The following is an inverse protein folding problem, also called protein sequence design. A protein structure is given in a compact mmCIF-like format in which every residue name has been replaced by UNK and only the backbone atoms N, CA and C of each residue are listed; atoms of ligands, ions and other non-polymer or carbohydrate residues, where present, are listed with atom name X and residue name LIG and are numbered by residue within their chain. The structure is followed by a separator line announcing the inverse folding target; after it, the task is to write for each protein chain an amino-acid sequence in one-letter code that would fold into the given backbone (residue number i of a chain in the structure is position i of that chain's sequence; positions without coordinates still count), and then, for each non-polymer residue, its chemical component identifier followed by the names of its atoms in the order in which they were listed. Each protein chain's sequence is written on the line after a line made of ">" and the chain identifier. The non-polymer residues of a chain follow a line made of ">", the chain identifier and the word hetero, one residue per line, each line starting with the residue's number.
data_IF_181637869082
#
_entry.id   IF_181637869082
#
_cell.length_a   1.000
_cell.length_b   1.000
_cell.length_c   1.000
_cell.angle_alpha   90.00
_cell.angle_beta   90.00
_cell.angle_gamma   90.00
#
_symmetry.space_group_name_H-M   'P 1'
#
loop_
_entity.id
_entity.type
_entity.pdbx_description
1 polymer ?
#
# COMPACT_ATOMS: atom_id res chain seq x y z
N UNK A 1 -15.35 -2.42 -2.66
CA UNK A 1 -15.49 -1.33 -3.47
C UNK A 1 -14.90 0.00 -2.54
N UNK A 2 -16.19 0.20 -1.64
CA UNK A 2 -15.94 1.20 -0.73
C UNK A 2 -14.50 1.61 -0.15
N UNK A 3 -13.47 0.54 0.17
CA UNK A 3 -12.61 0.45 0.37
C UNK A 3 -11.43 1.08 -0.35
N UNK A 4 -11.21 1.04 -1.17
CA UNK A 4 -10.14 1.73 -2.72
C UNK A 4 -10.37 2.90 -2.43
N UNK A 5 -11.79 3.44 -2.02
CA UNK A 5 -11.99 4.94 -2.44
C UNK A 5 -10.95 5.91 -1.65
N UNK A 6 -10.78 5.53 -0.14
CA UNK A 6 -10.06 6.99 0.58
C UNK A 6 -8.23 6.63 -0.10
N UNK A 7 -7.88 5.06 -0.59
CA UNK A 7 -6.69 5.21 -0.97
C UNK A 7 -6.53 5.71 -2.30
N UNK A 8 -7.47 5.89 -2.95
CA UNK A 8 -7.56 6.44 -4.36
C UNK A 8 -7.02 8.05 -3.89
N UNK A 9 -8.33 8.70 -3.25
CA UNK A 9 -8.30 9.87 -3.06
C UNK A 9 -7.09 10.28 -2.10
N UNK A 10 -6.33 9.42 -1.70
CA UNK A 10 -4.72 9.85 -0.85
C UNK A 10 -4.13 9.57 -2.26
N UNK A 11 -3.92 8.67 -3.04
CA UNK A 11 -2.47 8.57 -3.44
C UNK A 11 -2.58 9.64 -4.93
N UNK A 12 -3.83 9.74 -5.04
CA UNK A 12 -4.02 11.03 -5.98
C UNK A 12 -3.61 12.38 -5.75
N UNK A 13 -4.30 12.64 -4.48
CA UNK A 13 -4.11 14.06 -3.79
C UNK A 13 -2.42 13.96 -3.62
N UNK A 14 -1.61 12.82 -3.05
CA UNK A 14 0.24 12.66 -3.22
C UNK A 14 0.64 12.98 -4.75
N UNK A 15 0.08 12.21 -5.14
CA UNK A 15 0.88 12.37 -6.64
C UNK A 15 0.67 13.91 -7.56
N UNK A 16 -0.02 14.71 -7.72
CA UNK A 16 -0.39 16.19 -7.79
C UNK A 16 0.43 16.75 -6.67
N UNK A 17 0.45 16.74 -5.14
CA UNK A 17 1.56 17.08 -4.70
C UNK A 17 2.96 16.92 -4.92
N UNK A 18 3.27 16.04 -5.42
CA UNK A 18 4.66 15.23 -5.87
C UNK A 18 4.92 16.33 -6.94
N UNK A 19 4.19 16.11 -8.00
CA UNK A 19 4.25 16.19 -9.55
C UNK A 19 4.16 17.96 -9.79
N UNK A 20 3.21 18.52 -8.63
CA UNK A 20 3.52 20.04 -8.61
C UNK A 20 4.83 20.91 -8.05
N UNK A 21 5.75 19.91 -6.85
CA UNK A 21 6.62 20.08 -6.54
C UNK A 21 8.23 19.83 -7.13
N UNK A 22 8.04 18.82 -8.11
CA UNK A 22 9.18 18.44 -9.20
C UNK A 22 9.90 19.59 -9.87
N UNK A 23 8.91 20.13 -10.86
CA UNK A 23 10.02 20.96 -11.68
C UNK A 23 10.29 22.56 -10.92
N UNK A 24 9.86 22.62 -9.75
CA UNK A 24 10.68 23.78 -9.28
C UNK A 24 12.21 22.99 -8.22
N UNK A 25 11.95 21.25 -7.82
CA UNK A 25 13.03 20.85 -7.43
C UNK A 25 13.83 21.10 -8.55
N UNK A 26 13.52 20.41 -9.53
CA UNK A 26 14.03 20.03 -11.07
C UNK A 26 15.49 21.65 -11.38
N UNK A 27 14.29 22.85 -11.42
CA UNK A 27 15.03 23.94 -12.29
C UNK A 27 16.14 24.34 -11.68
N UNK A 28 16.84 24.39 -10.39
CA UNK A 28 18.07 24.80 -10.79
C UNK A 28 19.22 23.39 -11.21
N UNK A 29 18.86 22.47 -11.28
CA UNK A 29 20.10 21.42 -11.94
C UNK A 29 19.79 21.98 -13.43
N UNK A 30 18.65 21.74 -13.68
CA UNK A 30 18.35 22.18 -15.20
C UNK A 30 18.70 23.36 -16.05
N UNK A 31 19.11 24.26 -14.74
CA UNK A 31 20.29 25.56 -15.54
C UNK A 31 21.59 25.13 -15.30
N UNK A 32 22.03 24.46 -14.60
CA UNK A 32 23.31 24.02 -14.11
C UNK A 32 23.55 23.05 -15.74
N UNK A 33 24.49 24.14 -16.72
CA UNK A 33 24.50 23.46 -17.89
C UNK A 33 25.74 23.13 -18.15
N UNK A 34 26.90 23.99 -17.68
CA UNK A 34 27.73 23.07 -17.65
C UNK A 34 28.73 22.46 -16.23
N UNK A 35 29.56 21.82 -16.72
CA UNK A 35 30.46 21.07 -15.66
C UNK A 35 31.80 21.57 -15.54
N UNK A 36 32.78 21.43 -14.50
CA UNK A 36 34.20 21.42 -14.34
C UNK A 36 34.11 20.70 -13.12
N UNK A 37 35.62 20.49 -13.07
CA UNK A 37 36.71 19.56 -11.45
C UNK A 37 36.51 20.86 -10.63
N UNK A 38 36.13 20.79 -9.73
CA UNK A 38 36.41 21.56 -8.44
C UNK A 38 36.90 21.41 -7.07
N UNK A 39 38.19 22.08 -6.58
CA UNK A 39 38.74 22.13 -5.34
C UNK A 39 38.25 22.36 -4.16
N UNK A 40 38.03 21.67 -3.14
CA UNK A 40 37.40 21.83 -1.67
C UNK A 40 38.10 23.31 -1.01
N UNK A 41 37.67 24.19 -0.76
CA UNK A 41 38.24 25.25 -0.10
C UNK A 41 38.15 25.48 0.98
N UNK A 42 36.75 24.70 1.37
CA UNK A 42 36.18 24.91 2.97
C UNK A 42 34.75 24.15 3.22
N UNK A 43 34.43 23.71 4.45
CA UNK A 43 34.10 22.84 4.78
C UNK A 43 32.84 24.15 5.61
N UNK A 44 31.54 23.56 6.28
CA UNK A 44 30.68 23.95 7.58
C UNK A 44 30.60 25.27 6.75
N UNK A 45 30.16 25.62 5.80
CA UNK A 45 30.09 27.09 5.18
C UNK A 45 28.12 27.15 5.06
N UNK A 46 27.60 28.34 5.31
CA UNK A 46 25.90 28.58 5.55
C UNK A 46 25.53 27.35 3.73
N UNK A 47 24.18 27.13 4.34
CA UNK A 47 23.31 27.17 5.54
C UNK A 47 23.98 25.90 6.60
N UNK A 48 23.37 26.26 7.80
CA UNK A 48 23.57 24.92 9.08
C UNK A 48 24.89 24.17 8.76
N UNK A 49 26.42 24.75 8.31
CA UNK A 49 26.71 23.79 8.38
C UNK A 49 27.19 22.71 7.16
N UNK A 50 26.17 23.08 6.11
CA UNK A 50 26.25 21.62 5.04
C UNK A 50 26.67 22.23 3.98
N UNK A 51 27.26 23.47 3.68
CA UNK A 51 27.68 24.18 2.43
C UNK A 51 29.32 23.71 2.83
N UNK A 52 29.76 23.74 1.40
CA UNK A 52 31.32 23.21 1.09
C UNK A 52 31.71 24.56 -0.48
N UNK A 53 32.32 25.07 0.76
CA UNK A 53 32.79 26.16 -0.76
C UNK A 53 33.93 25.28 -1.51
N UNK A 54 33.54 25.57 -2.61
CA UNK A 54 34.62 25.42 -3.86
C UNK A 54 34.98 26.57 -4.96
N UNK A 55 36.58 25.99 -5.08
CA UNK A 55 36.82 26.92 -6.41
C UNK A 55 37.01 25.98 -8.00
N UNK A 56 36.44 26.73 -8.97
CA UNK A 56 36.97 25.88 -10.30
C UNK A 56 37.20 26.75 -11.43
N UNK A 57 37.70 26.54 -12.30
CA UNK A 57 37.82 26.95 -13.68
C UNK A 57 36.12 27.06 -14.46
N UNK A 58 35.83 28.36 -14.70
CA UNK A 58 34.92 28.29 -15.74
C UNK A 58 35.20 27.77 -17.40
N UNK A 59 33.83 27.70 -18.10
CA UNK A 59 34.45 27.11 -19.48
C UNK A 59 35.35 28.67 -20.36
N UNK A 60 35.59 30.05 -19.80
CA UNK A 60 36.58 30.68 -20.27
C UNK A 60 37.90 30.59 -19.59
N UNK A 61 38.22 29.76 -18.36
CA UNK A 61 39.28 28.96 -17.65
C UNK A 61 39.41 30.53 -16.55
N UNK A 62 38.45 31.64 -16.41
CA UNK A 62 38.13 31.96 -15.52
C UNK A 62 38.04 31.62 -13.90
N UNK A 63 38.37 31.51 -12.92
CA UNK A 63 38.03 30.69 -11.54
C UNK A 63 37.16 31.32 -11.04
N UNK A 64 36.05 30.57 -10.98
CA UNK A 64 35.25 30.98 -9.86
C UNK A 64 35.19 30.52 -8.77
N UNK A 65 34.13 31.16 -7.69
CA UNK A 65 33.93 30.13 -6.47
C UNK A 65 32.12 29.87 -6.41
N UNK A 66 32.05 28.69 -5.51
CA UNK A 66 30.23 28.69 -5.63
C UNK A 66 30.40 27.60 -3.99
N UNK A 67 29.24 27.63 -3.74
CA UNK A 67 28.52 26.68 -2.42
C UNK A 67 28.14 25.31 -2.89
N UNK A 68 28.89 24.30 -3.08
CA UNK A 68 27.56 22.80 -2.58
C UNK A 68 27.32 22.73 -1.46
N UNK A 69 25.54 22.72 -1.80
CA UNK A 69 25.05 21.97 -0.15
C UNK A 69 24.69 20.53 0.20
N UNK A 70 25.28 20.40 0.98
CA UNK A 70 25.00 19.22 1.33
C UNK A 70 23.52 18.65 1.75
N UNK A 71 22.63 17.52 1.60
CA UNK A 71 21.82 17.44 2.79
C UNK A 71 21.86 17.14 4.00
N UNK A 72 23.32 16.59 4.75
CA UNK A 72 23.87 16.74 6.00
C UNK A 72 25.23 17.56 6.34
N UNK A 73 25.29 18.06 7.33
CA UNK A 73 26.96 18.47 6.98
C UNK A 73 27.93 17.30 7.63
N UNK A 74 28.91 17.41 6.58
CA UNK A 74 29.58 16.11 6.34
C UNK A 74 30.96 16.71 6.09
N UNK A 75 31.87 16.16 6.60
CA UNK A 75 33.68 16.92 6.28
C UNK A 75 34.06 16.22 5.22
N UNK A 76 34.27 17.09 3.82
CA UNK A 76 35.17 16.90 2.91
C UNK A 76 36.24 17.40 2.53
N UNK A 77 37.39 16.53 2.51
CA UNK A 77 38.87 17.26 2.95
C UNK A 77 38.91 18.24 2.54
N UNK A 78 39.27 19.58 2.79
CA UNK A 78 40.31 20.53 1.66
C UNK A 78 41.12 20.16 0.89
N UNK A 79 41.09 20.68 0.09
CA UNK A 79 41.84 20.03 -1.38
C UNK A 79 41.24 18.99 -2.16
N UNK A 80 40.44 18.14 -1.57
CA UNK A 80 39.23 17.53 -2.89
C UNK A 80 39.11 17.92 -3.79
N UNK A 81 39.07 16.81 -4.40
CA UNK A 81 38.49 17.60 -6.30
C UNK A 81 37.05 16.65 -6.16
N UNK A 82 36.09 17.77 -7.01
CA UNK A 82 35.13 17.10 -6.83
C UNK A 82 34.64 17.59 -8.25
N UNK A 83 33.49 16.56 -9.52
CA UNK A 83 32.80 16.58 -10.15
C UNK A 83 31.73 17.61 -9.77
N UNK A 84 31.29 18.84 -10.32
CA UNK A 84 30.44 19.94 -9.96
C UNK A 84 30.02 20.42 -11.60
N UNK A 85 28.35 20.51 -11.29
CA UNK A 85 27.39 21.16 -12.49
C UNK A 85 27.35 22.62 -11.81
N UNK A 86 27.28 23.78 -12.93
CA UNK A 86 26.76 25.40 -11.99
C UNK A 86 26.31 25.94 -13.01
N UNK A 87 25.49 26.87 -12.73
CA UNK A 87 24.92 27.40 -14.00
C UNK A 87 25.59 28.64 -14.70
N UNK A 88 25.96 29.39 -15.63
CA UNK A 88 27.23 30.24 -16.07
C UNK A 88 26.05 31.70 -15.92
N UNK A 89 25.08 31.81 -15.90
CA UNK A 89 24.30 33.28 -14.68
C UNK A 89 24.37 33.11 -13.95
N UNK A 90 24.61 32.27 -12.84
CA UNK A 90 24.74 32.03 -11.62
C UNK A 90 25.46 30.92 -11.02
N UNK A 91 26.91 31.35 -10.69
CA UNK A 91 28.51 30.63 -10.29
C UNK A 91 28.46 30.60 -8.98
N UNK A 92 27.84 31.53 -8.07
CA UNK A 92 26.86 31.10 -6.96
C UNK A 92 26.67 29.36 -6.49
N UNK A 93 26.10 29.25 -7.17
CA UNK A 93 25.22 28.03 -7.16
C UNK A 93 25.85 26.63 -7.22
N UNK A 94 26.56 26.32 -6.74
CA UNK A 94 27.47 24.99 -7.52
C UNK A 94 26.26 23.29 -6.95
N UNK A 95 25.96 22.85 -7.78
CA UNK A 95 25.47 21.35 -7.48
C UNK A 95 26.59 20.23 -7.69
N UNK A 96 26.67 19.46 -6.89
CA UNK A 96 27.56 18.16 -7.13
C UNK A 96 25.93 16.55 -6.99
N UNK A 97 27.25 15.23 -7.86
CA UNK A 97 26.40 14.41 -7.43
C UNK A 97 26.46 13.92 -5.96
N UNK A 98 25.11 14.01 -5.72
CA UNK A 98 24.30 13.40 -4.40
C UNK A 98 24.37 14.55 -3.14
N UNK A 99 24.68 16.05 -3.97
CA UNK A 99 24.00 17.22 -3.13
C UNK A 99 22.40 17.19 -2.69
N UNK A 100 22.43 18.18 -1.52
CA UNK A 100 21.26 18.53 -1.70
C UNK A 100 19.92 18.17 -2.80
N UNK A 101 20.00 19.22 -3.37
CA UNK A 101 18.98 19.09 -4.73
C UNK A 101 18.41 17.79 -5.84
N UNK A 102 20.28 17.43 -5.64
CA UNK A 102 19.87 15.62 -6.10
C UNK A 102 19.24 15.26 -5.29
N UNK A 103 19.22 14.88 -3.88
CA UNK A 103 18.48 14.10 -3.20
C UNK A 103 17.01 14.83 -3.39
N UNK A 104 16.93 15.63 -3.29
CA UNK A 104 15.27 16.53 -3.37
C UNK A 104 14.82 15.47 -4.47
N UNK A 105 15.43 15.82 -5.65
CA UNK A 105 14.70 15.63 -6.89
C UNK A 105 14.68 13.78 -6.95
N UNK A 106 15.38 13.20 -6.31
CA UNK A 106 15.76 11.76 -6.40
C UNK A 106 14.37 11.31 -5.60
N UNK A 107 14.21 11.80 -4.25
CA UNK A 107 13.09 11.69 -3.54
C UNK A 107 11.72 12.08 -4.20
N UNK A 108 11.51 13.14 -5.11
CA UNK A 108 10.50 13.28 -4.94
C UNK A 108 9.88 12.04 -6.16
N UNK A 109 10.65 11.60 -6.91
CA UNK A 109 10.91 10.60 -7.90
C UNK A 109 10.33 9.24 -7.26
N UNK A 110 11.20 8.81 -6.25
CA UNK A 110 11.26 7.80 -5.75
C UNK A 110 9.59 7.74 -5.28
N UNK A 111 9.34 8.70 -4.51
CA UNK A 111 7.75 9.71 -3.88
C UNK A 111 6.43 8.58 -4.77
N UNK A 112 6.67 9.39 -6.09
CA UNK A 112 5.78 9.62 -7.59
C UNK A 112 5.70 7.71 -7.79
N UNK A 113 7.06 7.19 -8.09
CA UNK A 113 7.38 6.12 -8.38
C UNK A 113 6.07 4.92 -7.41
N UNK A 114 6.53 5.15 -6.22
CA UNK A 114 6.23 4.02 -5.04
C UNK A 114 4.16 4.42 -5.29
N UNK A 115 4.38 5.25 -4.82
CA UNK A 115 2.94 6.03 -4.35
C UNK A 115 1.98 5.44 -5.18
N UNK A 116 2.32 5.96 -7.01
CA UNK A 116 1.81 4.86 -8.60
C UNK A 116 1.79 3.69 -8.08
N UNK A 117 2.72 3.17 -7.90
CA UNK A 117 3.01 1.12 -8.03
C UNK A 117 1.99 1.04 -6.66
N UNK A 118 1.80 1.08 -5.34
CA UNK A 118 0.75 0.95 -4.52
C UNK A 118 -0.42 0.96 -4.78
N UNK A 119 -0.78 2.70 -6.00
CA UNK A 119 -2.36 2.15 -6.50
C UNK A 119 -2.29 1.60 -7.42
N UNK A 120 -1.70 1.35 -8.46
CA UNK A 120 -1.92 0.33 -9.44
C UNK A 120 -1.67 -1.19 -8.80
N UNK A 121 -1.15 -1.24 -8.03
CA UNK A 121 -1.58 -3.06 -7.20
C UNK A 121 -2.83 -2.53 -6.80
N UNK A 122 -2.87 -2.09 -5.65
CA UNK A 122 -4.58 -1.98 -5.66
C UNK A 122 -5.70 -1.87 -6.23
N UNK A 123 -4.97 -1.10 -7.44
CA UNK A 123 -6.55 -1.13 -8.43
C UNK A 123 -6.58 -2.50 -9.21
N UNK A 124 -5.59 -2.76 -9.20
CA UNK A 124 -5.71 -4.41 -10.66
C UNK A 124 -6.03 -5.19 -9.50
N UNK A 125 -5.69 -5.68 -8.48
CA UNK A 125 -6.18 -6.48 -7.24
C UNK A 125 -7.49 -6.57 -7.41
N UNK A 126 -8.35 -5.42 -7.10
CA UNK A 126 -9.83 -4.94 -7.13
C UNK A 126 -10.28 -5.00 -8.65
N UNK A 127 -9.67 -4.83 -9.56
CA UNK A 127 -10.78 -5.12 -10.57
C UNK A 127 -10.60 -6.65 -11.25
N UNK A 128 -9.35 -7.38 -11.12
CA UNK A 128 -9.18 -9.03 -11.20
C UNK A 128 -10.44 -9.00 -10.42
N UNK A 129 -10.59 -8.93 -9.27
CA UNK A 129 -11.94 -9.15 -8.59
C UNK A 129 -13.13 -9.03 -8.86
N UNK A 130 -13.71 -8.07 -9.72
CA UNK A 130 -14.49 -7.68 -9.99
C UNK A 130 -14.52 -8.31 -11.26
N UNK A 131 -13.80 -9.05 -12.13
CA UNK A 131 -13.43 -9.05 -13.85
C UNK A 131 -13.70 -10.95 -13.30
N UNK A 132 -13.44 -11.62 -11.91
CA UNK A 132 -13.49 -12.72 -11.67
C UNK A 132 -15.07 -13.01 -11.44
N UNK A 133 -15.84 -11.74 -10.66
CA UNK A 133 -17.15 -12.22 -10.20
C UNK A 133 -18.08 -12.90 -11.60
N UNK A 134 -18.38 -12.58 -12.61
CA UNK A 134 -18.86 -12.86 -13.46
C UNK A 134 -18.95 -13.87 -14.41
N UNK A 135 -17.37 -14.44 -14.31
CA UNK A 135 -16.50 -15.38 -14.62
C UNK A 135 -16.69 -16.86 -13.75
N UNK A 136 -17.31 -16.35 -12.47
CA UNK A 136 -17.44 -17.36 -11.90
C UNK A 136 -19.35 -17.70 -11.40
N UNK A 137 -20.08 -17.20 -11.86
CA UNK A 137 -21.56 -17.42 -12.49
C UNK A 137 -21.95 -18.39 -13.62
N UNK A 138 -20.95 -17.92 -14.56
CA UNK A 138 -21.35 -18.98 -15.45
C UNK A 138 -20.39 -20.07 -15.66
N UNK A 139 -19.77 -20.46 -14.13
CA UNK A 139 -19.35 -21.82 -14.23
C UNK A 139 -20.68 -23.27 -14.06
N UNK A 140 -20.21 -24.27 -14.55
CA UNK A 140 -21.54 -25.21 -14.33
C UNK A 140 -21.59 -25.40 -12.90
N UNK A 141 -22.95 -25.87 -12.56
CA UNK A 141 -23.77 -25.92 -11.13
C UNK A 141 -23.35 -27.40 -10.99
N UNK A 142 -22.72 -27.74 -9.66
CA UNK A 142 -22.69 -28.91 -8.75
C UNK A 142 -23.65 -28.58 -7.31
N UNK A 143 -23.88 -29.80 -6.72
CA UNK A 143 -24.48 -29.63 -5.20
C UNK A 143 -23.47 -30.06 -4.21
N UNK A 144 -23.46 -29.71 -3.28
CA UNK A 144 -22.78 -30.16 -2.29
C UNK A 144 -23.78 -30.05 -0.98
N UNK A 145 -23.57 -30.14 0.48
CA UNK A 145 -23.40 -30.09 1.72
C UNK A 145 -22.76 -28.91 2.73
N UNK A 146 -23.18 -27.91 2.59
CA UNK A 146 -22.58 -27.13 3.49
C UNK A 146 -22.66 -27.01 4.84
N UNK A 147 -21.73 -26.06 5.55
CA UNK A 147 -21.76 -25.99 7.07
C UNK A 147 -21.04 -24.71 7.15
N UNK A 148 -21.26 -23.43 7.86
CA UNK A 148 -20.54 -22.50 8.22
C UNK A 148 -19.23 -22.83 9.29
N UNK A 149 -18.44 -22.63 8.94
CA UNK A 149 -16.90 -22.79 10.19
C UNK A 149 -16.52 -20.89 10.46
N UNK A 150 -16.21 -20.59 11.59
CA UNK A 150 -15.47 -19.64 12.25
C UNK A 150 -14.05 -19.97 12.34
N UNK A 151 -12.83 -19.37 11.71
CA UNK A 151 -11.47 -20.07 11.88
C UNK A 151 -10.72 -18.35 11.93
N UNK A 152 -9.96 -18.57 13.77
CA UNK A 152 -9.51 -17.73 14.45
C UNK A 152 -7.74 -17.76 14.37
N UNK A 153 -7.28 -17.05 13.31
CA UNK A 153 -5.94 -16.92 13.97
C UNK A 153 -4.93 -15.77 14.16
N UNK A 154 -4.76 -15.31 15.84
CA UNK A 154 -3.95 -14.59 15.51
C UNK A 154 -5.31 -13.07 16.26
N UNK A 155 -5.19 -12.50 15.44
CA UNK A 155 -6.39 -10.90 15.10
C UNK A 155 -7.10 -11.35 13.71
N UNK A 156 -6.94 -12.34 13.11
CA UNK A 156 -7.47 -12.56 11.81
C UNK A 156 -8.70 -13.53 12.32
N UNK A 157 -9.60 -12.98 11.92
CA UNK A 157 -11.30 -13.67 12.16
C UNK A 157 -12.10 -13.69 10.97
N UNK A 158 -12.17 -15.08 10.48
CA UNK A 158 -12.86 -15.43 8.82
C UNK A 158 -13.73 -16.80 8.79
N UNK A 159 -15.32 -16.49 8.55
CA UNK A 159 -15.89 -17.13 8.05
C UNK A 159 -15.50 -17.99 6.82
N UNK A 160 -15.53 -19.58 7.29
CA UNK A 160 -15.54 -20.46 6.08
C UNK A 160 -16.71 -21.48 6.15
N UNK A 161 -16.86 -21.88 4.75
CA UNK A 161 -17.81 -22.79 4.27
C UNK A 161 -17.24 -24.02 4.01
N UNK A 162 -17.64 -25.45 4.73
CA UNK A 162 -17.07 -26.30 4.76
C UNK A 162 -17.98 -27.14 3.66
N UNK A 163 -17.83 -27.07 2.73
CA UNK A 163 -18.00 -28.00 1.16
C UNK A 163 -17.78 -29.12 1.56
N UNK A 164 -18.82 -30.44 1.97
CA UNK A 164 -18.75 -32.04 1.66
C UNK A 164 -19.90 -32.24 0.42
N UNK A 165 -18.50 -33.19 -0.43
CA UNK A 165 -19.49 -33.63 -1.70
C UNK A 165 -18.96 -35.37 -1.51
N UNK A 166 -19.45 -35.55 -0.63
CA UNK A 166 -19.82 -37.08 -0.19
C UNK A 166 -18.13 -37.96 -0.02
N UNK A 167 -17.43 -37.87 -0.93
CA UNK A 167 -16.35 -38.43 -1.02
C UNK A 167 -14.49 -37.35 -0.64
N UNK A 168 -15.26 -36.10 -0.53
CA UNK A 168 -13.64 -35.21 -0.05
C UNK A 168 -14.31 -33.73 0.47
N UNK A 169 -13.86 -33.33 1.11
CA UNK A 169 -14.50 -31.91 1.91
C UNK A 169 -13.33 -30.97 1.31
N UNK A 170 -14.01 -29.69 1.17
CA UNK A 170 -13.68 -28.68 0.72
C UNK A 170 -13.69 -27.17 1.64
N UNK A 171 -12.79 -26.39 1.80
CA UNK A 171 -12.51 -25.44 2.73
C UNK A 171 -12.71 -24.35 1.65
N UNK A 172 -14.07 -23.39 2.05
CA UNK A 172 -13.98 -22.08 1.04
C UNK A 172 -14.29 -20.79 1.91
N UNK A 173 -12.81 -19.94 2.19
CA UNK A 173 -12.98 -18.72 2.60
C UNK A 173 -13.76 -17.79 2.22
N UNK A 174 -15.11 -17.50 3.09
CA UNK A 174 -16.30 -16.81 2.36
C UNK A 174 -15.82 -15.12 2.66
N UNK A 175 -16.66 -14.10 2.10
CA UNK A 175 -17.22 -12.93 2.57
C UNK A 175 -18.57 -13.61 3.74
N UNK A 176 -18.87 -12.16 5.39
CA UNK A 176 -19.76 -12.90 5.83
C UNK A 176 -20.93 -12.51 4.40
N UNK A 177 -21.93 -12.77 5.44
CA UNK A 177 -23.19 -13.06 4.89
C UNK A 177 -24.25 -13.62 5.48
N UNK A 178 -25.30 -12.73 5.68
CA UNK A 178 -26.61 -13.36 6.31
C UNK A 178 -27.11 -14.75 5.97
N UNK A 179 -27.18 -15.17 5.02
CA UNK A 179 -27.39 -16.62 4.44
C UNK A 179 -26.38 -17.71 4.88
N UNK A 180 -24.89 -16.99 4.74
CA UNK A 180 -23.95 -17.55 5.65
C UNK A 180 -24.31 -18.01 7.37
N UNK A 181 -24.86 -16.98 8.07
CA UNK A 181 -24.62 -17.26 9.04
C UNK A 181 -26.08 -17.97 9.78
N UNK A 182 -27.32 -18.04 8.88
CA UNK A 182 -28.39 -18.85 9.09
C UNK A 182 -28.48 -19.53 8.91
N UNK A 183 -27.18 -21.00 7.81
CA UNK A 183 -26.68 -21.67 7.00
C UNK A 183 -26.94 -22.82 8.91
N UNK A 184 -27.58 -23.97 8.48
CA UNK A 184 -27.66 -24.85 9.44
C UNK A 184 -26.54 -26.00 9.05
N UNK A 185 -26.15 -26.97 9.72
CA UNK A 185 -25.38 -28.15 9.36
C UNK A 185 -26.00 -28.59 8.12
N UNK A 186 -25.17 -29.11 7.69
CA UNK A 186 -25.44 -30.36 5.85
C UNK A 186 -26.50 -29.55 5.38
N UNK A 187 -26.73 -28.49 5.26
CA UNK A 187 -27.06 -27.99 4.53
C UNK A 187 -26.91 -28.23 2.57
N UNK A 188 -27.97 -28.42 1.92
CA UNK A 188 -27.72 -28.65 0.30
C UNK A 188 -27.87 -27.69 -0.05
N UNK A 189 -26.82 -27.29 -0.98
CA UNK A 189 -26.48 -25.96 -1.14
C UNK A 189 -26.26 -26.41 -2.97
N UNK A 190 -26.14 -25.23 -3.89
CA UNK A 190 -26.01 -24.83 -5.47
C UNK A 190 -24.38 -24.25 -5.16
N UNK A 191 -23.48 -24.49 -5.69
CA UNK A 191 -21.80 -24.22 -6.09
C UNK A 191 -21.31 -23.98 -7.07
N UNK A 192 -21.43 -22.81 -8.22
CA UNK A 192 -20.49 -22.48 -9.45
C UNK A 192 -19.58 -23.11 -9.35
N UNK A 193 -19.13 -23.70 -10.52
CA UNK A 193 -17.96 -24.57 -10.57
C UNK A 193 -17.49 -26.14 -9.69
N UNK A 194 -16.42 -26.61 -10.16
CA UNK A 194 -16.27 -27.93 -9.51
C UNK A 194 -15.22 -27.19 -8.21
N UNK A 195 -16.07 -28.07 -6.82
CA UNK A 195 -15.48 -28.26 -5.32
C UNK A 195 -14.16 -28.74 -5.86
N UNK A 196 -14.00 -29.87 -6.37
CA UNK A 196 -12.70 -30.72 -6.30
C UNK A 196 -11.31 -30.00 -6.96
N UNK A 197 -12.01 -29.57 -8.48
CA UNK A 197 -10.95 -29.19 -9.00
C UNK A 197 -10.69 -27.57 -9.02
N UNK A 198 -11.57 -27.03 -9.23
CA UNK A 198 -11.31 -25.54 -9.11
C UNK A 198 -10.64 -25.25 -8.18
N UNK A 199 -9.80 -24.22 -8.44
CA UNK A 199 -9.32 -23.09 -7.33
C UNK A 199 -10.33 -22.10 -6.66
N UNK A 200 -11.45 -21.21 -7.16
CA UNK A 200 -12.16 -20.82 -7.11
C UNK A 200 -13.86 -21.25 -7.57
N UNK A 201 -14.66 -21.20 -6.47
CA UNK A 201 -15.72 -21.82 -6.86
C UNK A 201 -16.60 -20.92 -5.70
N UNK A 202 -18.43 -20.48 -6.05
CA UNK A 202 -18.81 -19.69 -5.76
C UNK A 202 -20.39 -20.23 -5.27
N UNK A 203 -20.27 -20.86 -4.27
CA UNK A 203 -21.34 -21.28 -3.14
C UNK A 203 -22.66 -20.31 -3.72
N UNK A 204 -23.88 -20.87 -3.20
CA UNK A 204 -25.28 -20.14 -3.30
C UNK A 204 -26.16 -20.80 -2.43
N UNK A 205 -26.52 -19.95 -1.61
CA UNK A 205 -27.52 -20.48 -0.53
C UNK A 205 -28.47 -19.73 -0.36
N UNK A 206 -29.34 -21.14 -0.43
CA UNK A 206 -30.96 -20.00 -0.62
C UNK A 206 -30.86 -19.26 -1.62
N UNK A 207 -30.45 -19.31 -2.84
CA UNK A 207 -30.39 -18.25 -3.89
C UNK A 207 -29.55 -17.46 -4.00
N UNK A 208 -28.91 -17.01 -2.66
CA UNK A 208 -28.18 -16.18 -2.65
C UNK A 208 -26.38 -16.19 -2.90
N UNK A 209 -25.96 -15.70 -3.56
CA UNK A 209 -24.43 -16.07 -4.31
C UNK A 209 -23.56 -15.62 -2.82
N UNK A 210 -22.68 -16.77 -2.78
CA UNK A 210 -21.72 -15.82 -1.53
C UNK A 210 -20.32 -15.90 -2.08
N UNK A 211 -19.76 -14.73 -1.95
CA UNK A 211 -18.59 -14.50 -2.52
C UNK A 211 -17.23 -14.65 -2.00
N UNK A 212 -16.51 -15.73 -2.41
CA UNK A 212 -15.25 -16.34 -2.21
C UNK A 212 -14.60 -15.58 -1.62
N UNK A 213 -13.91 -14.99 -0.28
CA UNK A 213 -12.81 -14.21 0.15
C UNK A 213 -11.47 -14.25 -0.15
N UNK A 214 -10.76 -15.74 -1.10
CA UNK A 214 -10.26 -16.44 -1.11
C UNK A 214 -10.47 -18.08 -1.86
N UNK A 215 -9.35 -18.56 -2.22
CA UNK A 215 -9.37 -19.67 -3.69
C UNK A 215 -9.45 -20.80 -2.00
N UNK A 216 -10.08 -22.01 -2.32
CA UNK A 216 -10.74 -23.29 -1.91
C UNK A 216 -8.76 -23.77 -1.58
N UNK A 217 -9.59 -24.54 -0.37
CA UNK A 217 -8.86 -25.73 0.67
C UNK A 217 -8.87 -26.64 0.27
N UNK A 218 -7.94 -27.93 0.00
CA UNK A 218 -8.67 -29.47 0.55
C UNK A 218 -8.40 -29.78 1.38
N UNK A 219 -7.75 -28.95 3.02
CA UNK A 219 -7.67 -28.75 4.33
C UNK A 219 -8.09 -27.57 5.21
N UNK A 220 -8.47 -28.27 6.53
CA UNK A 220 -8.72 -27.12 7.44
C UNK A 220 -7.48 -26.17 7.22
N UNK A 221 -7.73 -25.11 7.43
CA UNK A 221 -6.88 -23.95 7.82
C UNK A 221 -6.85 -24.02 8.84
N UNK A 222 -5.20 -23.69 9.13
CA UNK A 222 -4.19 -23.12 10.30
C UNK A 222 -4.90 -22.66 11.44
N UNK A 223 -5.51 -22.48 12.86
CA UNK A 223 -6.31 -21.76 13.29
C UNK A 223 -6.70 -22.52 15.02
N UNK A 224 -7.53 -21.89 15.23
CA UNK A 224 -8.89 -22.45 16.44
C UNK A 224 -10.16 -22.63 15.36
N UNK A 225 -10.86 -23.29 15.14
CA UNK A 225 -11.81 -23.43 14.21
C UNK A 225 -13.26 -23.85 15.11
N UNK A 226 -14.12 -22.62 15.10
CA UNK A 226 -15.38 -23.21 16.03
C UNK A 226 -16.49 -23.36 15.29
N UNK A 227 -17.17 -24.07 15.17
CA UNK A 227 -18.40 -24.47 14.64
C UNK A 227 -19.64 -23.41 15.21
N UNK A 228 -20.38 -22.54 14.42
CA UNK A 228 -21.10 -21.66 14.84
C UNK A 228 -22.43 -21.88 14.80
N UNK A 229 -23.39 -22.05 16.08
CA UNK A 229 -24.67 -22.24 15.87
C UNK A 229 -25.80 -21.52 14.80
N UNK A 230 -26.37 -22.02 13.97
CA UNK A 230 -26.89 -20.83 12.83
C UNK A 230 -27.64 -19.73 14.17
N UNK A 231 -27.41 -18.44 13.76
CA UNK A 231 -27.97 -17.33 14.11
C UNK A 231 -29.52 -16.95 13.44
N UNK A 232 -30.15 -16.10 14.52
CA UNK A 232 -31.33 -15.49 13.81
C UNK A 232 -31.04 -14.12 13.34
N UNK A 233 -31.65 -14.21 12.25
CA UNK A 233 -31.79 -12.93 11.28
C UNK A 233 -31.23 -11.93 12.29
N UNK A 234 -30.02 -10.99 11.96
CA UNK A 234 -29.77 -10.09 12.64
C UNK A 234 -29.74 -8.55 11.97
N UNK A 235 -30.46 -7.55 12.30
CA UNK A 235 -30.81 -6.80 11.08
C UNK A 235 -29.59 -6.24 10.70
N UNK A 236 -29.72 -5.55 9.20
CA UNK A 236 -28.44 -5.07 8.61
C UNK A 236 -27.67 -4.26 9.26
N UNK A 237 -26.85 -4.61 9.27
CA UNK A 237 -25.52 -3.54 10.00
C UNK A 237 -25.39 -2.22 9.02
N UNK A 238 -25.45 -1.24 9.64
CA UNK A 238 -25.10 -0.17 8.92
C UNK A 238 -23.59 0.18 8.50
N UNK A 239 -23.57 0.75 6.97
CA UNK A 239 -22.19 1.11 6.99
C UNK A 239 -21.10 1.31 7.60
N UNK A 240 -22.05 2.57 8.06
CA UNK A 240 -20.97 3.18 9.52
C UNK A 240 -20.70 2.67 10.24
N UNK A 241 -21.15 1.39 11.45
CA UNK A 241 -20.88 0.15 12.12
C UNK A 241 -19.91 -0.72 11.46
N UNK A 242 -19.55 -0.85 10.45
CA UNK A 242 -18.63 -1.88 9.58
C UNK A 242 -17.34 -1.10 9.26
N UNK A 243 -17.38 0.26 8.78
CA UNK A 243 -16.45 0.83 8.59
C UNK A 243 -15.76 1.50 9.65
N UNK A 244 -16.09 1.70 11.22
CA UNK A 244 -15.70 1.86 12.38
C UNK A 244 -14.45 0.65 12.64
N UNK A 245 -15.83 -0.67 12.40
CA UNK A 245 -14.74 -2.24 12.98
C UNK A 245 -12.95 -1.94 11.77
N UNK A 246 -13.51 -1.30 10.84
CA UNK A 246 -12.28 -1.20 9.95
C UNK A 246 -11.47 -0.74 9.81
N UNK A 247 -11.84 0.13 10.61
CA UNK A 247 -10.72 1.21 11.12
C UNK A 247 -9.49 1.37 12.18
N UNK A 248 -10.54 -0.13 13.08
CA UNK A 248 -9.01 0.31 13.70
C UNK A 248 -7.58 -0.69 13.69
N UNK A 249 -7.55 -0.94 12.08
CA UNK A 249 -6.03 -0.77 11.33
C UNK A 249 -5.77 0.32 11.23
N UNK A 250 -6.13 1.35 11.76
CA UNK A 250 -5.96 2.98 11.29
C UNK A 250 -4.63 3.04 11.99
N UNK A 251 -4.94 2.50 13.68
CA UNK A 251 -4.23 3.05 14.30
C UNK A 251 -2.60 2.43 14.44
N UNK A 252 -2.11 1.87 12.83
CA UNK A 252 -1.06 1.55 13.02
C UNK A 252 -0.71 2.22 11.91
N UNK A 253 -0.96 2.93 11.39
CA UNK A 253 -0.81 3.84 10.18
C UNK A 253 0.41 4.87 10.63
N UNK A 254 -0.28 5.54 11.90
CA UNK A 254 1.25 6.53 12.08
C UNK A 254 2.47 5.32 12.00
N UNK A 255 2.26 4.22 12.93
CA UNK A 255 3.49 3.34 13.03
C UNK A 255 4.30 3.38 12.03
N UNK A 256 3.76 2.92 11.03
CA UNK A 256 4.31 2.69 9.34
C UNK A 256 4.89 4.06 9.11
N UNK A 257 4.35 5.12 9.48
CA UNK A 257 4.57 6.61 8.51
C UNK A 257 6.20 6.95 8.97
N UNK A 258 5.79 6.80 10.36
CA UNK A 258 7.42 6.67 11.51
C UNK A 258 8.32 5.92 11.15
N UNK A 259 7.92 5.05 10.96
CA UNK A 259 9.05 3.89 10.79
C UNK A 259 9.68 4.56 9.03
N UNK A 260 8.79 4.38 8.04
CA UNK A 260 9.28 5.23 6.45
C UNK A 260 9.77 6.84 6.95
N UNK A 261 9.43 7.45 7.48
CA UNK A 261 10.35 8.89 7.56
C UNK A 261 11.75 9.10 8.14
N UNK A 262 11.53 7.87 9.03
CA UNK A 262 12.94 7.42 10.20
C UNK A 262 13.71 6.79 9.29
N UNK A 263 13.70 5.91 7.73
CA UNK A 263 13.92 5.03 7.31
C UNK A 263 15.03 6.29 5.54
N UNK A 264 13.96 6.69 5.14
CA UNK A 264 13.78 7.65 4.07
C UNK A 264 14.53 9.11 4.76
N UNK A 265 14.43 9.22 6.09
CA UNK A 265 14.87 10.62 6.56
C UNK A 265 14.45 11.96 6.15
N UNK A 266 12.92 11.95 5.74
CA UNK A 266 12.08 12.60 5.07
C UNK A 266 11.40 13.57 5.90
N UNK A 267 11.55 13.40 6.97
CA UNK A 267 10.63 13.87 8.64
C UNK A 267 9.31 14.64 8.18
N UNK A 268 8.85 15.41 8.99
CA UNK A 268 7.71 15.72 8.96
C UNK A 268 6.53 15.52 7.54
N UNK A 269 7.03 16.00 6.67
CA UNK A 269 6.41 15.38 5.35
C UNK A 269 6.20 14.39 4.73
N UNK A 270 7.44 13.70 4.78
CA UNK A 270 7.56 12.10 4.59
C UNK A 270 6.47 11.58 5.42
N UNK A 271 6.80 11.52 6.66
CA UNK A 271 5.61 10.96 7.95
C UNK A 271 4.11 10.95 7.55
N UNK A 272 3.87 12.33 7.39
CA UNK A 272 2.61 12.63 6.75
C UNK A 272 2.04 11.73 5.68
N UNK A 273 2.62 11.93 5.03
CA UNK A 273 2.36 10.96 3.52
C UNK A 273 2.42 9.53 3.45
N UNK A 274 3.50 9.31 4.18
CA UNK A 274 3.70 7.52 4.39
C UNK A 274 2.52 7.33 5.83
N UNK A 275 2.27 8.08 5.99
CA UNK A 275 0.84 7.76 7.50
C UNK A 275 -0.17 7.62 6.38
N UNK A 276 -0.70 8.80 5.42
CA UNK A 276 -1.77 8.63 5.13
C UNK A 276 -2.10 7.75 3.86
N UNK A 277 -1.07 7.12 3.24
CA UNK A 277 -1.00 6.01 2.49
C UNK A 277 -1.13 4.84 3.17
N UNK A 278 -0.73 4.80 4.36
CA UNK A 278 -0.48 3.19 5.18
C UNK A 278 -2.07 3.21 5.73
N UNK A 279 -2.92 4.64 6.22
CA UNK A 279 -4.04 4.23 6.28
C UNK A 279 -4.58 4.23 5.34
N UNK A 280 -4.62 4.77 4.22
CA UNK A 280 -5.52 3.93 2.88
C UNK A 280 -5.37 2.46 2.67
N UNK A 281 -4.19 2.05 3.03
CA UNK A 281 -3.71 0.75 2.76
C UNK A 281 -4.65 -0.22 3.54
N UNK A 282 -4.36 0.10 4.66
CA UNK A 282 -4.97 -0.69 6.08
C UNK A 282 -6.86 -0.58 5.89
N UNK A 283 -7.09 0.62 5.16
CA UNK A 283 -8.76 0.74 5.02
C UNK A 283 -9.33 -0.31 3.90
N UNK A 284 -8.43 -0.03 3.28
CA UNK A 284 -8.73 -1.01 1.61
C UNK A 284 -8.53 -2.39 2.08
N UNK A 285 -7.64 -3.15 3.00
CA UNK A 285 -7.11 -4.24 3.31
C UNK A 285 -8.28 -5.12 3.61
N UNK A 286 -8.98 -4.82 4.65
CA UNK A 286 -10.40 -5.95 5.55
C UNK A 286 -11.05 -5.65 3.74
N UNK A 287 -11.76 -5.38 3.19
CA UNK A 287 -12.52 -5.10 1.49
C UNK A 287 -11.91 -6.32 0.60
N UNK A 288 -10.63 -6.36 0.73
CA UNK A 288 -9.95 -7.61 -0.05
C UNK A 288 -9.95 -9.12 1.12
N UNK A 289 -9.81 -9.44 2.07
CA UNK A 289 -9.63 -10.09 2.86
C UNK A 289 -11.24 -11.04 3.28
N UNK A 290 -11.72 -9.98 3.49
CA UNK A 290 -13.38 -10.22 4.24
C UNK A 290 -12.99 -10.33 5.79
N UNK A 291 -14.03 -9.24 6.12
CA UNK A 291 -13.68 -9.26 7.84
C UNK A 291 -15.06 -10.12 8.30
N UNK A 292 -15.03 -10.62 9.09
CA UNK A 292 -16.74 -11.28 10.10
C UNK A 292 -16.45 -10.16 10.84
N UNK A 293 -17.79 -9.34 10.66
CA UNK A 293 -18.13 -8.50 11.81
C UNK A 293 -18.68 -8.65 13.17
N UNK A 294 -19.44 -10.05 13.23
CA UNK A 294 -19.47 -10.62 14.83
C UNK A 294 -18.64 -10.64 15.72
N UNK A 295 -18.43 -9.37 16.47
CA UNK A 295 -16.95 -9.53 17.93
C UNK A 295 -17.88 -10.53 18.28
N UNK A 296 -16.51 -10.84 19.55
CA UNK A 296 -16.92 -11.89 20.47
C UNK A 296 -17.61 -11.65 22.05
N UNK A 297 -18.51 -10.64 21.46
CA UNK A 297 -19.09 -10.67 22.39
C UNK A 297 -21.00 -10.11 21.76
N UNK A 298 -21.12 -10.68 21.04
CA UNK A 298 -22.17 -11.50 20.60
C UNK A 298 -22.88 -12.71 20.91
N UNK A 299 -21.94 -13.51 21.94
CA UNK A 299 -21.88 -14.74 22.56
C UNK A 299 -22.23 -14.26 24.36
#
# INVERSE_FOLDING_TARGET
>A
MLGLLPLTVIAVGLLAVLAVALPAARAPLSAATQTATAEVVRNGVAPDARGVEVAFPDADGVEQTGVIVLARPEDVPAGAEIGVQYDPTDSDSVYADGDAAHLTVRNLLFGIFWVGLVLIICAAMTLFRLISRPRLLRRPVTSASARRVRVRRGLSDRSWLVLDHGSAVSWVPVYWDEAVSSLKRDTSITVHGNPRRDRLVLPVIDGTPIWPSGGRRGSAPKGESTQLPPQHPVPPRSLLRQARGDAAGLLFAPLFGLLWAYTDESGVSGFLAATAMSAGVLFWLPSIFGSDPTGPRDE
#
